data_IF_778531054426
#
_entry.id   IF_778531054426
#
_cell.length_a   1.000
_cell.length_b   1.000
_cell.length_c   1.000
_cell.angle_alpha   90.00
_cell.angle_beta   90.00
_cell.angle_gamma   90.00
#
_symmetry.space_group_name_H-M   'P 1'
#
loop_
_entity.id
_entity.type
_entity.pdbx_description
1 polymer ?
#
# COMPACT_ATOMS: atom_id res chain seq x y z
N UNK A 1 11.99 31.56 19.81
CA UNK A 1 12.38 30.57 19.33
C UNK A 1 11.00 30.02 18.77
N UNK A 2 11.33 30.08 17.30
CA UNK A 2 9.80 29.51 16.64
C UNK A 2 9.80 28.02 17.01
N UNK A 3 9.00 27.72 16.91
CA UNK A 3 8.93 26.07 17.39
C UNK A 3 9.06 25.46 16.11
N UNK A 4 10.37 24.59 16.18
CA UNK A 4 11.05 23.81 15.27
C UNK A 4 10.22 22.39 14.85
N UNK A 5 9.07 22.74 14.81
CA UNK A 5 8.16 21.65 14.68
C UNK A 5 6.73 21.97 13.79
N UNK A 6 6.35 22.88 13.22
CA UNK A 6 5.21 23.52 12.60
C UNK A 6 5.59 22.60 11.65
N UNK A 7 4.49 21.45 10.86
CA UNK A 7 4.01 20.92 9.91
C UNK A 7 3.28 21.21 9.28
N UNK A 8 3.28 22.15 8.38
CA UNK A 8 2.14 22.90 7.42
C UNK A 8 1.75 21.80 6.41
N UNK A 9 0.21 21.98 6.37
CA UNK A 9 -0.23 20.35 5.75
C UNK A 9 -1.11 21.76 4.50
N UNK A 10 -1.34 21.24 3.29
CA UNK A 10 -1.89 22.09 2.25
C UNK A 10 -3.38 21.64 2.58
N UNK A 11 -4.52 22.81 2.03
CA UNK A 11 -5.69 22.59 2.16
C UNK A 11 -6.48 22.76 3.13
N UNK A 12 -7.28 22.64 3.70
CA UNK A 12 -8.22 22.66 4.87
C UNK A 12 -8.47 21.21 5.86
N UNK A 13 -8.49 21.38 7.28
CA UNK A 13 -8.87 20.69 8.32
C UNK A 13 -10.07 20.76 8.71
N UNK A 14 -11.38 19.58 8.74
CA UNK A 14 -12.35 19.28 9.50
C UNK A 14 -12.07 18.26 10.21
N UNK A 15 -12.79 18.53 11.25
CA UNK A 15 -12.50 17.71 12.40
C UNK A 15 -14.36 17.39 12.98
N UNK A 16 -14.06 16.04 13.13
CA UNK A 16 -15.31 15.57 13.56
C UNK A 16 -15.51 14.84 14.87
N UNK A 17 -16.63 14.44 15.13
CA UNK A 17 -16.35 14.11 17.17
C UNK A 17 -16.84 12.81 16.53
N UNK A 18 -15.98 11.75 16.67
CA UNK A 18 -16.70 10.06 16.62
C UNK A 18 -16.56 9.40 18.42
N UNK A 19 -17.25 8.36 18.27
CA UNK A 19 -17.00 7.46 19.56
C UNK A 19 -15.97 7.22 20.18
N UNK A 20 -14.80 7.51 19.32
CA UNK A 20 -13.64 6.86 19.64
C UNK A 20 -13.12 7.84 20.11
N UNK A 21 -12.84 9.55 20.12
CA UNK A 21 -12.20 10.57 20.11
C UNK A 21 -12.55 10.98 18.60
N UNK A 22 -11.59 12.01 18.60
CA UNK A 22 -11.82 12.86 17.54
C UNK A 22 -11.09 12.89 15.89
N UNK A 23 -11.43 12.90 14.88
CA UNK A 23 -11.68 12.42 13.54
C UNK A 23 -11.02 13.84 12.61
N UNK A 24 -9.55 13.86 12.46
CA UNK A 24 -9.43 15.05 11.65
C UNK A 24 -9.15 14.80 10.01
N UNK A 25 -9.63 15.16 9.47
CA UNK A 25 -9.45 14.79 8.11
C UNK A 25 -8.71 16.16 7.42
N UNK A 26 -7.72 15.83 6.38
CA UNK A 26 -7.52 17.02 5.47
C UNK A 26 -8.47 16.76 3.79
N UNK A 27 -9.13 18.23 4.03
CA UNK A 27 -9.75 18.33 2.42
C UNK A 27 -8.67 19.08 1.89
N UNK A 28 -8.27 18.48 0.75
CA UNK A 28 -7.66 19.35 -0.44
C UNK A 28 -7.73 18.56 -1.74
N UNK A 29 -7.47 19.25 -2.64
CA UNK A 29 -7.58 18.76 -4.32
C UNK A 29 -6.86 18.07 -4.68
N UNK A 30 -7.08 16.83 -5.74
CA UNK A 30 -6.61 15.69 -5.86
C UNK A 30 -5.41 15.65 -6.07
N UNK A 31 -5.31 17.25 -7.07
CA UNK A 31 -4.21 16.94 -7.67
C UNK A 31 -2.74 17.66 -7.04
N UNK A 32 -3.37 18.49 -5.85
CA UNK A 32 -2.75 19.11 -4.99
C UNK A 32 -2.26 18.00 -3.79
N UNK A 33 -3.33 16.79 -3.46
CA UNK A 33 -2.97 15.55 -2.96
C UNK A 33 -1.42 14.72 -3.45
N UNK A 34 -1.77 14.63 -5.11
CA UNK A 34 -1.38 13.82 -5.72
C UNK A 34 0.79 14.50 -5.48
N UNK A 35 0.98 15.63 -5.48
CA UNK A 35 2.11 16.45 -5.23
C UNK A 35 2.60 16.09 -3.92
N UNK A 36 1.71 15.38 -2.76
CA UNK A 36 2.49 14.86 -1.54
C UNK A 36 2.56 13.28 -1.92
N UNK A 37 1.74 12.69 -2.39
CA UNK A 37 2.04 11.29 -2.62
C UNK A 37 3.25 11.02 -3.37
N UNK A 38 2.93 11.33 -4.61
CA UNK A 38 4.24 11.22 -5.37
C UNK A 38 5.62 11.24 -5.01
N UNK A 39 6.21 12.17 -4.15
CA UNK A 39 7.75 11.90 -3.34
C UNK A 39 7.10 11.12 -2.61
N UNK A 40 6.43 10.56 -1.85
CA UNK A 40 6.24 9.67 -0.43
C UNK A 40 6.38 8.51 -1.18
N UNK A 41 6.17 8.16 -2.52
CA UNK A 41 5.62 7.25 -3.21
C UNK A 41 7.61 6.64 -3.83
N UNK A 42 7.63 7.90 -4.38
CA UNK A 42 8.53 7.36 -5.28
C UNK A 42 9.64 8.71 -4.84
N UNK A 43 11.09 8.53 -5.08
CA UNK A 43 12.37 9.32 -4.98
C UNK A 43 11.71 10.20 -6.26
N UNK A 44 12.27 11.50 -6.03
CA UNK A 44 12.16 12.76 -7.43
C UNK A 44 13.42 12.24 -8.24
N UNK A 45 14.49 11.89 -7.92
CA UNK A 45 15.81 11.59 -8.58
C UNK A 45 15.34 10.45 -9.93
N UNK A 46 14.16 9.80 -9.39
CA UNK A 46 13.56 9.10 -11.00
C UNK A 46 13.45 9.99 -12.07
N UNK A 47 13.60 9.06 -13.09
CA UNK A 47 13.29 9.46 -14.16
C UNK A 47 12.13 10.17 -14.38
N UNK A 48 12.05 11.23 -15.71
CA UNK A 48 10.63 11.60 -15.29
C UNK A 48 9.73 11.19 -16.07
N UNK A 49 9.69 10.40 -16.60
CA UNK A 49 8.72 9.67 -17.44
C UNK A 49 8.33 7.91 -16.34
N UNK A 50 8.87 8.01 -15.26
CA UNK A 50 8.88 7.34 -14.48
C UNK A 50 7.97 7.74 -13.21
N UNK A 51 8.16 9.04 -12.82
CA UNK A 51 7.65 9.85 -12.09
C UNK A 51 6.33 10.31 -12.61
N UNK A 52 6.00 10.33 -14.01
CA UNK A 52 4.64 10.64 -14.75
C UNK A 52 3.90 9.41 -14.83
N UNK A 53 4.23 8.44 -14.62
CA UNK A 53 3.44 6.91 -15.10
C UNK A 53 2.74 6.97 -12.99
N UNK A 54 3.60 7.26 -12.06
CA UNK A 54 3.93 6.87 -10.90
C UNK A 54 1.89 7.69 -10.59
N UNK A 55 2.27 9.23 -10.99
CA UNK A 55 1.42 10.24 -11.14
C UNK A 55 -0.22 9.18 -11.28
N UNK A 56 0.21 8.99 -12.81
CA UNK A 56 -1.35 8.29 -13.33
C UNK A 56 -1.52 7.19 -12.91
N UNK A 57 -0.73 6.51 -12.20
CA UNK A 57 -1.09 4.94 -11.30
C UNK A 57 -1.75 5.80 -10.06
N UNK A 58 -0.99 6.58 -9.12
CA UNK A 58 -1.57 7.38 -7.92
C UNK A 58 -2.72 8.35 -7.77
N UNK A 59 -3.12 8.56 -8.94
CA UNK A 59 -4.63 9.54 -9.50
C UNK A 59 -5.55 8.34 -9.95
N UNK A 60 -5.36 7.47 -10.64
CA UNK A 60 -6.16 6.30 -10.92
C UNK A 60 -6.55 5.62 -9.58
N UNK A 61 -5.99 5.45 -8.48
CA UNK A 61 -6.04 4.68 -7.32
C UNK A 61 -6.64 5.61 -6.45
N UNK A 62 -6.52 6.25 -6.33
CA UNK A 62 -7.11 7.64 -5.57
C UNK A 62 -8.82 7.93 -6.11
N UNK A 63 -8.91 8.13 -7.71
CA UNK A 63 -10.01 8.09 -8.23
C UNK A 63 -11.00 6.74 -7.52
N UNK A 64 -10.82 5.66 -7.75
CA UNK A 64 -11.20 4.07 -7.84
C UNK A 64 -11.86 4.33 -6.04
N UNK A 65 -10.99 4.78 -5.17
CA UNK A 65 -11.03 4.53 -3.82
C UNK A 65 -12.28 5.78 -3.28
N UNK A 66 -12.32 6.94 -4.20
CA UNK A 66 -13.42 8.28 -3.80
C UNK A 66 -15.24 7.58 -4.58
N UNK A 67 -14.37 6.50 -5.94
CA UNK A 67 -15.69 5.77 -6.14
C UNK A 67 -16.02 4.31 -5.08
N UNK A 68 -15.27 3.90 -4.70
CA UNK A 68 -15.63 3.04 -3.97
C UNK A 68 -15.96 3.08 -2.57
N UNK A 69 -16.26 4.23 -2.02
CA UNK A 69 -16.61 5.37 -0.30
C UNK A 69 -16.12 4.32 0.46
N UNK A 70 -14.89 3.92 0.42
CA UNK A 70 -13.77 2.64 1.51
C UNK A 70 -14.30 3.60 2.78
N UNK A 71 -13.95 4.37 2.59
CA UNK A 71 -13.74 5.40 4.07
C UNK A 71 -14.90 6.45 4.42
N UNK A 72 -16.06 6.55 3.61
CA UNK A 72 -17.24 7.20 4.03
C UNK A 72 -17.86 7.71 5.21
N UNK A 73 -17.81 6.60 6.11
CA UNK A 73 -17.91 6.34 7.68
C UNK A 73 -17.08 7.26 8.48
N UNK A 74 -15.67 7.85 7.54
CA UNK A 74 -14.69 8.58 8.38
C UNK A 74 -14.85 9.94 7.55
N UNK A 75 -15.64 10.43 6.71
CA UNK A 75 -15.81 11.30 6.19
C UNK A 75 -14.46 11.35 5.00
N UNK A 76 -13.97 10.46 4.93
CA UNK A 76 -12.95 9.97 3.90
C UNK A 76 -12.88 9.66 3.07
N UNK A 77 -11.59 9.56 1.81
CA UNK A 77 -12.01 8.82 1.04
C UNK A 77 -11.00 7.88 0.66
N UNK A 78 -9.00 8.20 1.33
CA UNK A 78 -8.15 7.47 1.69
C UNK A 78 -7.57 7.28 3.35
N UNK A 79 -6.66 7.12 3.39
CA UNK A 79 -5.99 7.88 4.76
C UNK A 79 -4.64 7.35 4.47
N UNK A 80 -3.44 8.05 5.33
CA UNK A 80 -2.22 8.45 5.00
C UNK A 80 -1.47 7.26 5.11
N UNK A 81 -1.81 5.90 5.08
CA UNK A 81 -1.21 4.96 5.76
C UNK A 81 -0.84 4.03 4.28
N UNK A 82 0.30 3.02 4.37
CA UNK A 82 0.09 2.08 3.30
C UNK A 82 -1.02 0.90 2.63
N UNK A 83 -2.10 1.03 3.99
CA UNK A 83 -3.47 0.71 3.36
C UNK A 83 -4.05 1.61 2.00
N UNK A 84 -3.51 2.68 2.00
CA UNK A 84 -4.48 3.48 0.90
C UNK A 84 -2.54 3.57 0.02
N UNK A 85 -2.52 4.87 -0.05
CA UNK A 85 -1.16 5.31 0.02
C UNK A 85 -0.80 6.89 0.50
N UNK A 86 0.90 6.30 0.91
CA UNK A 86 1.64 6.96 2.06
C UNK A 86 1.85 8.43 1.08
N UNK A 87 1.11 9.01 2.46
CA UNK A 87 1.61 10.87 2.90
C UNK A 87 2.14 11.46 3.74
N UNK A 88 3.47 11.54 3.33
CA UNK A 88 4.51 12.32 4.64
C UNK A 88 4.14 13.12 4.37
N UNK A 89 3.48 14.50 3.80
CA UNK A 89 3.44 15.76 3.74
C UNK A 89 5.04 16.39 3.50
N UNK A 90 5.56 15.49 2.43
CA UNK A 90 6.75 16.13 2.14
C UNK A 90 7.06 18.05 2.01
N UNK A 91 7.81 18.33 1.72
CA UNK A 91 8.28 19.36 1.41
C UNK A 91 8.01 19.35 -0.52
N UNK A 92 7.70 20.14 -1.17
CA UNK A 92 7.23 20.22 -2.94
C UNK A 92 8.32 20.08 -3.09
N UNK A 93 8.63 19.16 -4.30
CA UNK A 93 9.76 18.57 -5.00
C UNK A 93 9.26 18.95 -6.75
N UNK A 94 10.43 20.16 -7.57
CA UNK A 94 9.83 20.74 -8.60
C UNK A 94 9.75 19.07 -9.46
N UNK A 95 10.51 18.17 -9.67
CA UNK A 95 10.50 17.11 -10.75
C UNK A 95 8.83 16.55 -10.75
N UNK A 96 8.50 16.37 -9.20
CA UNK A 96 7.23 15.44 -9.09
C UNK A 96 5.96 16.37 -9.42
N UNK A 97 6.05 17.16 -9.08
CA UNK A 97 5.42 18.64 -9.52
C UNK A 97 5.20 18.59 -10.78
N UNK A 98 6.21 18.86 -11.21
CA UNK A 98 5.81 18.73 -13.25
C UNK A 98 5.51 17.62 -13.16
N UNK A 99 5.49 16.32 -12.58
CA UNK A 99 5.31 15.00 -13.02
C UNK A 99 3.73 14.90 -13.31
N UNK A 100 3.52 15.20 -12.16
CA UNK A 100 1.84 15.66 -11.73
C UNK A 100 0.94 16.35 -12.81
N UNK A 101 1.54 18.01 -13.13
CA UNK A 101 1.28 18.65 -13.92
C UNK A 101 1.04 18.46 -15.42
N UNK A 102 2.37 17.74 -15.81
CA UNK A 102 2.09 16.82 -16.79
C UNK A 102 1.32 16.23 -17.41
N UNK A 103 0.67 15.22 -16.58
CA UNK A 103 -0.04 14.29 -16.74
C UNK A 103 -1.73 14.38 -15.91
N UNK A 104 -1.98 15.78 -15.66
CA UNK A 104 -3.20 16.05 -14.89
C UNK A 104 -3.89 16.18 -15.60
N UNK A 105 -5.50 15.17 -14.61
CA UNK A 105 -6.80 14.41 -15.17
C UNK A 105 -6.42 12.92 -16.02
N UNK A 106 -5.17 12.57 -16.10
CA UNK A 106 -5.02 11.18 -16.91
C UNK A 106 -5.12 10.61 -15.50
N UNK A 107 -5.94 9.07 -16.17
CA UNK A 107 -6.47 8.18 -15.17
C UNK A 107 -5.83 7.06 -16.54
N UNK A 108 -6.23 5.48 -16.11
CA UNK A 108 -6.10 4.36 -16.46
C UNK A 108 -7.35 3.52 -16.23
N UNK A 109 -8.31 3.58 -17.17
CA UNK A 109 -9.27 2.48 -16.89
C UNK A 109 -9.93 1.50 -17.60
N UNK A 110 -10.42 0.93 -17.19
CA UNK A 110 -11.03 -0.71 -17.84
C UNK A 110 -12.54 -0.88 -17.98
N UNK A 111 -13.15 -0.77 -19.29
CA UNK A 111 -14.49 -0.47 -19.19
C UNK A 111 -15.26 0.67 -18.90
N UNK A 112 -14.22 2.01 -19.03
CA UNK A 112 -14.79 2.77 -18.69
C UNK A 112 -14.76 3.47 -17.37
N UNK A 113 -14.13 2.52 -16.09
CA UNK A 113 -14.28 2.52 -14.93
C UNK A 113 -12.93 3.27 -14.76
N UNK A 114 -12.31 3.32 -13.59
CA UNK A 114 -10.76 3.55 -13.26
C UNK A 114 -10.55 2.15 -12.51
N UNK A 115 -9.32 1.92 -13.17
CA UNK A 115 -9.04 0.64 -12.43
C UNK A 115 -8.03 0.38 -10.65
N UNK A 116 -8.03 -0.60 -10.37
CA UNK A 116 -7.36 -0.58 -8.93
C UNK A 116 -5.79 -0.54 -9.37
N UNK A 117 -5.08 0.38 -9.69
CA UNK A 117 -3.74 0.74 -10.02
C UNK A 117 -3.23 0.57 -9.07
N UNK A 118 -2.61 -0.43 -9.01
CA UNK A 118 -2.02 -1.23 -7.50
C UNK A 118 -0.41 -0.92 -8.08
N UNK A 119 0.71 -0.11 -7.09
CA UNK A 119 2.47 0.27 -7.69
C UNK A 119 3.15 -0.37 -6.48
N UNK A 120 4.21 -1.17 -6.96
CA UNK A 120 5.13 -1.73 -5.80
C UNK A 120 6.84 -1.23 -6.70
N UNK A 121 7.76 -1.13 -5.30
CA UNK A 121 9.00 -0.99 -5.51
C UNK A 121 9.88 -2.15 -6.86
N UNK A 122 9.60 -3.13 -5.92
CA UNK A 122 10.36 -4.24 -7.16
C UNK A 122 9.72 -5.58 -7.08
N UNK A 123 9.77 -6.53 -8.22
CA UNK A 123 9.05 -7.45 -8.24
C UNK A 123 10.09 -9.02 -8.28
N UNK A 124 9.55 -10.24 -7.87
CA UNK A 124 10.88 -11.06 -8.26
C UNK A 124 11.09 -11.39 -9.60
N UNK A 125 10.97 -10.45 -10.68
CA UNK A 125 11.20 -10.63 -11.89
C UNK A 125 9.40 -10.89 -12.64
N UNK A 126 8.52 -11.03 -11.62
CA UNK A 126 7.46 -11.09 -12.41
C UNK A 126 6.09 -10.41 -11.12
N UNK A 127 5.29 -10.27 -11.92
CA UNK A 127 4.16 -9.60 -10.84
C UNK A 127 3.27 -10.65 -10.70
N UNK A 128 2.23 -10.70 -9.50
CA UNK A 128 1.27 -11.44 -9.04
C UNK A 128 0.01 -10.58 -9.55
N UNK A 129 -0.89 -12.02 -9.38
CA UNK A 129 -2.45 -11.61 -9.89
C UNK A 129 -3.19 -10.68 -8.07
N UNK A 130 -4.43 -10.39 -8.95
CA UNK A 130 -4.80 -9.97 -7.21
C UNK A 130 -5.63 -11.46 -6.35
N UNK A 131 -5.26 -12.74 -7.13
CA UNK A 131 -5.54 -13.87 -5.81
C UNK A 131 -4.80 -13.54 -5.07
N UNK A 132 -3.69 -12.91 -4.54
CA UNK A 132 -2.86 -12.80 -3.51
C UNK A 132 -3.58 -12.29 -2.20
N UNK A 133 -5.31 -11.60 -2.59
CA UNK A 133 -5.67 -10.91 -1.50
C UNK A 133 -7.05 -11.92 -1.77
N UNK A 134 -6.79 -12.70 -2.05
CA UNK A 134 -8.21 -14.13 -2.43
C UNK A 134 -9.63 -13.34 -2.58
N UNK A 135 -9.56 -12.53 -3.62
CA UNK A 135 -10.48 -12.64 -4.61
C UNK A 135 -11.02 -13.23 -4.82
N UNK A 136 -12.34 -13.44 -5.35
CA UNK A 136 -13.35 -14.42 -6.02
C UNK A 136 -12.90 -14.60 -7.43
N UNK A 137 -12.99 -13.34 -8.07
CA UNK A 137 -12.78 -13.06 -9.84
C UNK A 137 -11.41 -12.00 -10.04
N UNK A 138 -10.87 -12.33 -10.43
CA UNK A 138 -9.35 -11.84 -10.80
C UNK A 138 -9.71 -11.14 -11.83
N UNK A 139 -9.18 -9.61 -12.00
CA UNK A 139 -9.38 -8.13 -12.62
C UNK A 139 -8.98 -8.58 -13.85
N UNK A 140 -9.67 -8.43 -15.09
CA UNK A 140 -8.73 -8.49 -16.28
C UNK A 140 -7.54 -8.12 -16.56
N UNK A 141 -7.14 -6.56 -16.13
CA UNK A 141 -6.02 -5.79 -15.87
C UNK A 141 -5.44 -6.14 -14.76
N UNK A 142 -5.49 -7.10 -14.12
CA UNK A 142 -4.17 -7.71 -12.66
C UNK A 142 -4.15 -8.78 -13.47
N UNK A 143 -3.66 -9.17 -14.52
CA UNK A 143 -2.78 -10.47 -14.75
C UNK A 143 -1.30 -10.35 -14.11
N UNK A 144 -0.89 -12.00 -13.66
CA UNK A 144 0.77 -11.77 -13.75
C UNK A 144 1.51 -11.50 -15.19
N UNK A 145 2.67 -10.77 -15.20
CA UNK A 145 3.34 -10.39 -15.94
C UNK A 145 4.56 -10.57 -16.18
N UNK A 146 5.89 -11.22 -16.79
CA UNK A 146 7.37 -10.86 -16.77
C UNK A 146 7.72 -9.31 -16.93
N UNK A 147 8.71 -9.17 -15.54
CA UNK A 147 9.23 -7.88 -15.87
C UNK A 147 10.67 -8.07 -16.52
N UNK A 148 10.91 -7.77 -17.85
CA UNK A 148 12.19 -8.20 -18.51
C UNK A 148 12.20 -9.50 -18.53
N UNK A 149 13.18 -9.93 -18.82
CA UNK A 149 14.04 -11.28 -18.56
C UNK A 149 12.83 -12.39 -20.01
N UNK A 150 13.59 -13.81 -19.48
CA UNK A 150 12.87 -14.62 -19.95
C UNK A 150 11.59 -15.20 -19.57
N UNK A 151 10.50 -15.58 -20.13
CA UNK A 151 9.29 -15.52 -19.48
C UNK A 151 9.44 -16.85 -19.11
N UNK A 152 8.48 -17.18 -17.40
CA UNK A 152 9.01 -18.01 -16.55
C UNK A 152 7.41 -18.13 -16.12
N UNK A 153 6.62 -19.31 -16.27
CA UNK A 153 5.76 -19.66 -15.44
C UNK A 153 5.55 -20.59 -14.45
N UNK A 154 6.19 -20.45 -13.23
CA UNK A 154 6.64 -21.73 -12.05
C UNK A 154 5.26 -22.24 -11.93
N UNK A 155 4.50 -23.35 -12.52
CA UNK A 155 3.72 -24.22 -12.03
C UNK A 155 3.57 -24.47 -10.74
N UNK A 156 4.83 -25.44 -9.79
CA UNK A 156 4.92 -26.31 -8.94
C UNK A 156 5.91 -25.51 -7.66
N UNK A 157 5.39 -25.86 -6.40
CA UNK A 157 6.67 -24.93 -5.20
C UNK A 157 7.87 -25.06 -5.73
N UNK A 158 8.32 -26.21 -6.34
CA UNK A 158 9.83 -26.85 -7.02
C UNK A 158 10.04 -25.50 -7.93
N UNK A 159 9.61 -25.49 -8.64
CA UNK A 159 9.83 -24.76 -10.12
C UNK A 159 9.89 -23.08 -9.61
N UNK A 160 8.54 -22.86 -8.61
CA UNK A 160 8.77 -21.63 -7.87
C UNK A 160 9.88 -21.19 -7.00
N UNK A 161 10.47 -22.14 -6.20
CA UNK A 161 11.57 -22.18 -5.63
C UNK A 161 13.06 -22.08 -6.35
N UNK A 162 13.21 -22.91 -7.42
CA UNK A 162 13.99 -22.78 -8.29
C UNK A 162 14.06 -21.45 -9.44
N UNK A 163 13.06 -20.51 -9.69
CA UNK A 163 13.03 -19.42 -10.01
C UNK A 163 13.21 -18.79 -9.05
N UNK A 164 12.98 -18.21 -8.17
CA UNK A 164 13.05 -17.35 -6.82
C UNK A 164 14.36 -17.25 -6.91
N UNK A 165 15.40 -18.19 -6.46
CA UNK A 165 16.75 -18.89 -6.35
C UNK A 165 17.93 -18.54 -7.54
N UNK A 166 17.26 -18.36 -8.64
CA UNK A 166 17.82 -18.16 -9.67
C UNK A 166 18.06 -16.21 -10.20
N UNK A 167 19.25 -15.77 -10.32
CA UNK A 167 19.26 -14.30 -10.48
C UNK A 167 19.53 -13.85 -11.98
N UNK A 168 18.21 -13.73 -13.00
CA UNK A 168 17.80 -13.68 -13.99
C UNK A 168 18.73 -12.54 -14.67
N UNK A 169 20.04 -12.30 -15.22
CA UNK A 169 20.43 -11.26 -15.95
C UNK A 169 19.92 -10.05 -16.63
N UNK A 170 18.93 -10.94 -17.34
CA UNK A 170 18.22 -10.56 -18.54
C UNK A 170 16.90 -9.58 -17.91
N UNK A 171 16.24 -9.69 -16.15
CA UNK A 171 15.59 -8.99 -15.91
C UNK A 171 15.85 -7.78 -15.86
N UNK A 172 14.61 -6.39 -15.85
CA UNK A 172 14.61 -5.35 -15.66
C UNK A 172 14.94 -4.97 -13.92
N UNK A 173 14.89 -5.62 -13.15
CA UNK A 173 15.47 -5.77 -11.74
C UNK A 173 16.36 -6.25 -11.52
N UNK A 174 17.09 -6.83 -11.96
CA UNK A 174 18.47 -7.71 -11.84
C UNK A 174 19.33 -6.74 -10.47
N UNK A 175 19.48 -5.61 -11.34
CA UNK A 175 20.34 -4.85 -10.04
C UNK A 175 19.71 -4.61 -8.86
N UNK A 176 18.27 -4.23 -8.37
CA UNK A 176 17.33 -4.02 -7.37
C UNK A 176 18.08 -5.15 -6.30
N UNK A 177 18.25 -4.68 -4.96
CA UNK A 177 18.68 -5.15 -4.10
C UNK A 177 17.46 -5.85 -3.45
N UNK A 178 16.27 -5.68 -3.71
CA UNK A 178 15.36 -6.08 -3.38
C UNK A 178 14.68 -7.27 -4.26
N UNK A 179 15.29 -7.62 -5.61
CA UNK A 179 15.17 -8.51 -6.31
C UNK A 179 15.36 -9.96 -6.37
N UNK A 180 16.56 -10.18 -5.44
CA UNK A 180 16.43 -11.48 -4.95
C UNK A 180 17.15 -11.09 -3.47
N UNK A 181 16.76 -11.68 -2.21
CA UNK A 181 17.40 -11.71 -1.08
C UNK A 181 17.27 -12.46 -0.18
N UNK A 182 17.84 -12.94 0.76
CA UNK A 182 17.74 -13.85 1.56
C UNK A 182 18.50 -13.92 3.18
N UNK A 183 17.40 -13.90 3.93
CA UNK A 183 17.80 -13.75 5.65
C UNK A 183 18.17 -14.82 6.35
N UNK A 184 18.68 -15.22 6.86
CA UNK A 184 19.51 -16.44 8.03
C UNK A 184 19.05 -16.33 9.04
N UNK A 185 18.02 -16.90 10.35
CA UNK A 185 17.73 -16.29 11.67
C UNK A 185 18.35 -17.68 11.77
N UNK A 186 19.01 -17.25 12.82
CA UNK A 186 19.74 -18.34 14.17
C UNK A 186 18.56 -19.27 15.02
N UNK A 187 18.30 -20.10 15.50
CA UNK A 187 17.18 -20.83 15.67
C UNK A 187 17.03 -19.98 16.89
N UNK A 188 17.69 -19.81 17.92
CA UNK A 188 17.91 -19.45 19.46
C UNK A 188 17.32 -18.32 18.88
N UNK A 189 17.63 -17.04 18.03
CA UNK A 189 16.82 -15.74 18.01
C UNK A 189 15.27 -16.11 17.86
N UNK A 190 15.44 -16.79 16.53
CA UNK A 190 14.12 -17.43 15.94
C UNK A 190 13.27 -17.65 17.51
N UNK A 191 13.46 -18.81 18.16
CA UNK A 191 12.76 -19.28 18.94
C UNK A 191 12.62 -18.08 20.13
N UNK A 192 13.22 -17.42 20.42
CA UNK A 192 13.22 -15.90 21.74
C UNK A 192 12.04 -15.17 20.84
N UNK A 193 11.95 -14.76 19.80
CA UNK A 193 11.81 -13.75 19.29
C UNK A 193 10.09 -14.68 19.14
N UNK A 194 9.65 -15.85 18.77
CA UNK A 194 8.69 -16.67 19.21
C UNK A 194 7.55 -16.54 20.46
N UNK A 195 8.23 -16.96 21.24
CA UNK A 195 8.46 -16.96 22.39
C UNK A 195 8.33 -14.96 23.24
N UNK A 196 8.44 -14.38 22.87
CA UNK A 196 7.87 -12.72 22.78
C UNK A 196 6.40 -12.66 21.96
N UNK A 197 6.28 -12.89 20.96
CA UNK A 197 4.89 -12.80 20.06
C UNK A 197 4.17 -13.52 20.71
N UNK A 198 4.35 -14.71 21.51
CA UNK A 198 3.45 -15.71 21.70
C UNK A 198 2.96 -15.34 23.45
N UNK A 199 3.79 -14.46 24.09
CA UNK A 199 3.48 -13.65 25.15
C UNK A 199 2.78 -12.69 25.21
N UNK A 200 2.91 -12.17 24.19
CA UNK A 200 2.21 -10.55 23.75
C UNK A 200 0.53 -10.81 23.49
N UNK A 201 0.79 -11.89 22.44
CA UNK A 201 -0.97 -12.47 22.38
C UNK A 201 -1.37 -13.25 23.02
N UNK A 202 -0.81 -13.58 24.18
CA UNK A 202 -1.67 -14.52 25.27
C UNK A 202 -2.00 -13.31 26.32
N UNK A 203 -1.00 -11.79 26.66
CA UNK A 203 -1.71 -10.70 27.10
C UNK A 203 -2.58 -9.54 26.24
N UNK A 204 -2.94 -9.63 24.99
CA UNK A 204 -3.80 -9.51 24.72
C UNK A 204 -5.23 -10.10 24.64
N UNK A 205 -5.29 -11.36 24.65
CA UNK A 205 -6.23 -12.25 24.87
C UNK A 205 -6.55 -12.16 26.29
N UNK A 206 -5.94 -11.90 27.19
CA UNK A 206 -6.16 -12.07 28.44
C UNK A 206 -6.91 -10.70 28.66
N UNK A 207 -6.47 -9.40 27.85
CA UNK A 207 -7.09 -8.21 27.93
C UNK A 207 -8.36 -7.88 27.56
N UNK A 208 -8.70 -8.98 26.48
CA UNK A 208 -9.66 -9.60 25.54
C UNK A 208 -11.19 -10.10 26.23
N UNK A 209 -10.51 -11.13 27.51
CA UNK A 209 -11.22 -11.74 27.99
C UNK A 209 -12.24 -11.18 29.06
N UNK A 210 -11.39 -10.04 29.98
CA UNK A 210 -12.03 -8.76 30.89
C UNK A 210 -12.62 -8.05 29.91
N UNK A 211 -13.27 -7.99 28.56
CA UNK A 211 -14.19 -6.97 27.94
C UNK A 211 -15.41 -7.74 27.73
N UNK A 212 -16.20 -8.12 27.79
CA UNK A 212 -17.98 -8.21 27.30
C UNK A 212 -18.06 -7.74 25.77
N UNK A 213 -17.47 -8.97 25.15
CA UNK A 213 -17.48 -8.88 23.77
C UNK A 213 -19.22 -9.04 24.07
N UNK A 214 -19.96 -8.26 23.08
CA UNK A 214 -21.50 -8.32 23.13
C UNK A 214 -21.23 -8.94 21.43
N UNK A 215 -20.96 -10.49 21.20
CA UNK A 215 -21.68 -11.06 19.96
C UNK A 215 -22.54 -10.84 19.62
N UNK A 216 -22.66 -10.41 18.14
CA UNK A 216 -24.20 -10.14 17.39
C UNK A 216 -24.14 -11.86 16.99
N UNK A 217 -25.39 -12.29 17.24
CA UNK A 217 -25.53 -13.35 16.43
C UNK A 217 -26.04 -13.09 15.09
N UNK A 218 -25.34 -13.76 13.97
CA UNK A 218 -24.80 -13.54 12.51
C UNK A 218 -24.40 -14.69 11.78
N UNK A 219 -25.10 -15.47 11.37
CA UNK A 219 -24.41 -16.95 10.54
C UNK A 219 -23.00 -16.63 10.23
N UNK A 220 -22.19 -17.36 10.38
CA UNK A 220 -21.26 -18.17 9.73
C UNK A 220 -20.04 -17.39 9.08
N UNK A 221 -19.39 -16.55 9.70
CA UNK A 221 -18.03 -15.25 9.72
C UNK A 221 -16.98 -15.71 10.29
N UNK A 222 -15.74 -16.26 10.00
CA UNK A 222 -14.11 -15.94 10.33
C UNK A 222 -14.30 -14.57 11.04
N UNK A 223 -13.67 -14.53 11.73
CA UNK A 223 -13.54 -13.62 12.98
C UNK A 223 -12.17 -12.80 12.41
N UNK A 224 -12.22 -11.63 11.49
CA UNK A 224 -11.15 -11.10 11.42
C UNK A 224 -10.59 -10.33 13.08
N UNK A 225 -9.31 -9.87 13.01
CA UNK A 225 -9.32 -9.89 14.24
C UNK A 225 -8.62 -8.68 13.81
N UNK A 226 -8.99 -7.49 13.83
CA UNK A 226 -8.07 -6.05 13.82
C UNK A 226 -7.06 -5.71 14.78
N UNK A 227 -5.90 -5.26 14.80
CA UNK A 227 -5.32 -5.46 15.73
C UNK A 227 -5.23 -3.68 15.07
N UNK A 228 -5.12 -2.72 16.10
CA UNK A 228 -5.33 -1.58 16.34
C UNK A 228 -3.97 -1.29 17.54
N UNK A 229 -2.86 -0.61 16.62
CA UNK A 229 -2.25 0.04 17.82
C UNK A 229 -2.24 1.06 18.26
N UNK A 230 -2.06 1.35 19.56
CA UNK A 230 -1.70 2.93 19.85
C UNK A 230 -0.28 2.91 20.52
#
# INVERSE_FOLDING_TARGET
GKPEDETVYPGSFVIYKSEEGLLVVNELDLEMYLRYVVPSEMPSSYEKEALKAQAVCARTYACARIREKTWENYHADVDDSVESQVYHNMEAQPETDAAVAETEGKIITCGGEPIQAYFFSTSCGKTSTDEVWNTAETAEYLKSVTVGGEKQEPETEEAFASFITKRDSTSLEVEDGWYRWQVTIPADVLSERAQRAQKRRNRALFLARCRPLRCGRGHGGRCLLGGHRG
#
